data_IF_457656974492
#
_entry.id   IF_457656974492
#
_cell.length_a   1.000
_cell.length_b   1.000
_cell.length_c   1.000
_cell.angle_alpha   90.00
_cell.angle_beta   90.00
_cell.angle_gamma   90.00
#
_symmetry.space_group_name_H-M   'P 1'
#
loop_
_entity.id
_entity.type
_entity.pdbx_description
1 polymer ?
#
# COMPACT_ATOMS: atom_id res chain seq x y z
N UNK A 1 0.05 7.69 -0.25
CA UNK A 1 0.34 6.83 -0.90
C UNK A 1 1.21 7.49 -1.09
N UNK A 2 2.40 6.38 -1.05
CA UNK A 2 3.81 6.96 -1.23
C UNK A 2 3.72 6.31 -2.57
N UNK A 3 4.66 6.65 -3.38
CA UNK A 3 4.64 7.26 -4.64
C UNK A 3 5.40 5.63 -5.67
N UNK A 4 6.12 5.09 -4.57
CA UNK A 4 7.09 3.82 -4.98
C UNK A 4 5.89 2.70 -5.24
N UNK A 5 4.93 2.86 -4.40
CA UNK A 5 3.95 1.56 -4.01
C UNK A 5 2.73 1.76 -5.35
N UNK A 6 2.54 3.14 -5.25
CA UNK A 6 1.94 3.08 -6.80
C UNK A 6 2.18 2.65 -7.79
N UNK A 7 3.47 2.69 -8.25
CA UNK A 7 4.68 2.60 -9.56
C UNK A 7 4.61 0.99 -9.14
N UNK A 8 4.70 0.56 -8.29
CA UNK A 8 4.98 -1.22 -8.04
C UNK A 8 3.36 -1.88 -8.05
N UNK A 9 2.34 -1.58 -8.15
CA UNK A 9 1.17 -1.90 -7.86
C UNK A 9 1.08 -1.76 -9.88
N UNK A 10 1.26 -0.73 -10.27
CA UNK A 10 1.29 -0.12 -11.67
C UNK A 10 1.91 -1.68 -12.36
N UNK A 11 2.93 -2.23 -12.22
CA UNK A 11 3.86 -3.19 -12.37
C UNK A 11 3.14 -4.72 -12.32
N UNK A 12 3.11 -4.98 -11.13
CA UNK A 12 2.78 -5.82 -10.35
C UNK A 12 1.36 -6.24 -10.20
N UNK A 13 0.44 -5.75 -11.27
CA UNK A 13 -0.96 -5.87 -10.38
C UNK A 13 -1.72 -7.39 -10.38
N UNK A 14 -0.92 -8.68 -11.06
CA UNK A 14 -1.69 -9.63 -10.88
C UNK A 14 -1.48 -10.96 -9.94
N UNK A 15 -0.46 -10.02 -8.93
CA UNK A 15 -0.45 -10.97 -7.16
C UNK A 15 0.30 -11.90 -7.63
N UNK A 16 1.68 -11.75 -8.34
CA UNK A 16 2.35 -13.49 -8.42
C UNK A 16 3.98 -12.62 -8.16
N UNK A 17 3.78 -13.71 -7.46
CA UNK A 17 5.47 -14.15 -6.42
C UNK A 17 6.49 -14.25 -7.10
N UNK A 18 7.90 -14.60 -6.52
CA UNK A 18 9.11 -15.10 -6.83
C UNK A 18 9.53 -15.84 -6.92
N UNK A 19 8.91 -17.07 -5.63
CA UNK A 19 8.87 -18.32 -4.88
C UNK A 19 7.65 -18.74 -5.06
N UNK A 20 6.81 -18.60 -5.92
CA UNK A 20 5.27 -19.80 -6.18
C UNK A 20 4.79 -19.80 -4.48
N UNK A 21 5.24 -19.02 -3.90
CA UNK A 21 4.41 -18.83 -2.44
C UNK A 21 2.38 -18.73 -2.50
N UNK A 22 1.86 -19.45 -2.29
CA UNK A 22 0.63 -19.75 -2.01
C UNK A 22 0.10 -18.37 -1.91
N UNK A 23 -0.59 -17.83 -2.08
CA UNK A 23 -1.15 -16.63 -1.97
C UNK A 23 -0.36 -15.05 -2.67
N UNK A 24 0.48 -15.18 -3.02
CA UNK A 24 1.52 -14.09 -4.22
C UNK A 24 2.45 -13.20 -3.33
N UNK A 25 2.58 -12.48 -4.14
CA UNK A 25 3.56 -11.35 -3.65
C UNK A 25 3.06 -10.78 -2.47
N UNK A 26 1.60 -10.31 -1.99
CA UNK A 26 0.98 -9.69 -0.66
C UNK A 26 0.58 -10.81 0.21
N UNK A 27 0.90 -11.93 -0.17
CA UNK A 27 1.24 -12.90 1.12
C UNK A 27 2.47 -13.09 1.65
N UNK A 28 3.14 -12.75 0.87
CA UNK A 28 4.71 -13.14 1.31
C UNK A 28 5.42 -11.42 2.13
N UNK A 29 4.54 -10.41 1.50
CA UNK A 29 4.86 -9.41 2.66
C UNK A 29 3.70 -9.11 3.43
N UNK A 30 2.64 -9.70 3.62
CA UNK A 30 1.77 -9.95 4.83
C UNK A 30 2.25 -10.51 6.08
N UNK A 31 3.24 -11.89 5.40
CA UNK A 31 3.97 -12.42 6.63
C UNK A 31 4.62 -11.47 7.14
N UNK A 32 5.52 -11.56 6.67
CA UNK A 32 6.64 -10.13 7.28
C UNK A 32 6.08 -9.23 8.34
N UNK A 33 5.09 -8.49 7.93
CA UNK A 33 4.34 -8.00 8.31
C UNK A 33 3.59 -8.60 9.80
N UNK A 34 3.12 -9.50 9.85
CA UNK A 34 2.86 -10.05 10.69
C UNK A 34 3.76 -10.52 11.84
N UNK A 35 4.77 -11.23 11.40
CA UNK A 35 5.84 -11.42 12.32
C UNK A 35 6.64 -10.20 13.07
N UNK A 36 6.34 -9.06 12.49
CA UNK A 36 6.84 -7.54 12.83
C UNK A 36 6.09 -7.57 13.75
N UNK A 37 4.76 -7.46 13.67
CA UNK A 37 4.11 -7.10 14.67
C UNK A 37 3.61 -7.88 15.79
N UNK A 38 3.56 -9.25 15.57
CA UNK A 38 3.47 -10.36 16.53
C UNK A 38 4.67 -10.05 17.76
N UNK A 39 6.19 -9.57 17.41
CA UNK A 39 6.99 -9.21 17.92
C UNK A 39 8.23 -10.96 17.66
N UNK A 40 7.87 -11.59 16.50
CA UNK A 40 8.49 -13.05 16.42
C UNK A 40 9.50 -12.01 15.69
N UNK A 41 9.96 -11.34 15.14
CA UNK A 41 11.08 -10.90 13.53
C UNK A 41 11.13 -9.33 13.33
N UNK A 42 12.22 -8.81 13.43
CA UNK A 42 12.32 -7.55 13.09
C UNK A 42 11.84 -7.48 11.02
N UNK A 43 11.62 -6.31 11.21
CA UNK A 43 11.29 -6.20 9.57
C UNK A 43 12.26 -5.98 8.31
N UNK A 44 12.78 -7.02 7.63
CA UNK A 44 13.74 -6.90 6.49
C UNK A 44 13.59 -5.73 5.96
N UNK A 45 15.08 -5.39 5.82
CA UNK A 45 15.63 -4.15 5.27
C UNK A 45 15.20 -4.18 3.88
N UNK A 46 15.57 -5.31 3.03
CA UNK A 46 15.02 -5.74 1.51
C UNK A 46 13.99 -6.91 1.39
N UNK A 47 13.22 -7.14 0.57
CA UNK A 47 12.45 -8.18 0.38
C UNK A 47 12.33 -8.02 -1.16
N UNK A 48 12.08 -9.14 -1.70
CA UNK A 48 12.26 -9.60 -3.23
C UNK A 48 10.95 -10.46 -2.85
N UNK A 49 9.92 -9.86 -3.71
CA UNK A 49 8.55 -10.40 -3.29
C UNK A 49 7.13 -10.54 -4.84
N UNK A 50 8.01 -9.65 -6.01
CA UNK A 50 7.03 -10.33 -7.46
C UNK A 50 7.54 -10.38 -8.17
N UNK A 51 7.45 -11.45 -8.97
CA UNK A 51 7.66 -11.32 -10.55
C UNK A 51 6.37 -11.18 -11.47
N UNK A 52 6.61 -10.60 -12.60
CA UNK A 52 5.51 -9.95 -13.56
C UNK A 52 5.99 -10.23 -14.72
N UNK A 53 5.66 -10.73 -15.88
CA UNK A 53 6.49 -10.34 -17.30
C UNK A 53 7.89 -10.47 -16.87
N UNK A 54 8.41 -9.71 -17.60
CA UNK A 54 10.10 -9.36 -17.41
C UNK A 54 10.48 -8.40 -16.49
N UNK A 55 9.48 -8.61 -15.29
CA UNK A 55 9.82 -7.13 -14.08
C UNK A 55 10.14 -8.10 -12.81
N UNK A 56 11.04 -7.80 -11.96
CA UNK A 56 11.52 -8.06 -10.69
C UNK A 56 11.11 -6.94 -9.50
N UNK A 57 9.84 -7.11 -8.84
CA UNK A 57 9.25 -6.31 -7.56
C UNK A 57 10.02 -6.21 -6.62
N UNK A 58 10.85 -6.08 -5.81
CA UNK A 58 10.53 -5.86 -4.03
C UNK A 58 10.64 -4.50 -3.59
N UNK A 59 10.88 -4.62 -1.63
CA UNK A 59 10.41 -3.49 -1.26
C UNK A 59 11.72 -3.52 0.09
N UNK A 60 12.25 -2.57 -0.62
CA UNK A 60 12.93 -1.78 0.35
C UNK A 60 12.50 -1.09 1.84
N UNK A 61 12.62 -1.38 2.88
CA UNK A 61 12.23 -1.02 3.89
C UNK A 61 12.71 0.03 5.38
N UNK A 62 12.48 1.42 5.27
CA UNK A 62 13.14 2.27 5.49
C UNK A 62 12.43 2.70 6.94
N UNK A 63 13.13 2.94 8.53
CA UNK A 63 12.20 3.11 9.61
C UNK A 63 12.23 4.51 9.13
N UNK A 64 11.07 4.78 10.11
CA UNK A 64 10.49 6.37 10.14
C UNK A 64 11.45 6.96 11.24
N UNK A 65 11.95 8.41 10.61
CA UNK A 65 13.29 9.14 11.47
C UNK A 65 12.51 9.61 12.93
N UNK A 66 13.33 9.31 13.57
CA UNK A 66 12.83 9.49 15.19
C UNK A 66 11.82 8.44 16.02
N UNK A 67 11.38 7.78 14.55
CA UNK A 67 10.55 6.89 15.21
C UNK A 67 10.90 5.62 15.74
N UNK A 68 9.78 4.47 16.71
CA UNK A 68 10.51 3.13 17.26
C UNK A 68 11.55 2.60 16.41
N UNK A 69 11.44 2.68 15.17
CA UNK A 69 12.26 1.39 14.03
C UNK A 69 11.68 0.65 13.67
N UNK A 70 12.67 -0.33 13.31
CA UNK A 70 11.77 -1.35 12.04
C UNK A 70 12.27 -2.72 12.85
N UNK A 71 13.06 -2.88 13.59
CA UNK A 71 14.13 -3.68 14.74
C UNK A 71 13.01 -3.96 16.20
N UNK A 72 13.17 -5.20 16.69
CA UNK A 72 12.75 -5.60 17.87
C UNK A 72 13.62 -4.94 18.94
N UNK A 73 14.99 -4.54 18.56
CA UNK A 73 15.79 -3.71 19.46
C UNK A 73 15.24 -2.63 20.42
N UNK A 74 15.21 -2.72 21.55
CA UNK A 74 15.32 -1.53 22.35
C UNK A 74 16.15 -0.34 22.65
N UNK A 75 16.48 0.54 22.22
CA UNK A 75 17.59 1.68 22.51
C UNK A 75 17.46 2.64 23.40
N UNK A 76 18.53 2.43 24.64
CA UNK A 76 18.68 3.58 25.40
C UNK A 76 18.61 4.83 24.98
N UNK A 77 18.95 5.30 24.01
CA UNK A 77 19.05 6.63 23.47
C UNK A 77 18.78 6.75 22.67
N UNK A 78 18.47 8.29 22.06
CA UNK A 78 17.80 8.60 20.28
C UNK A 78 19.46 8.06 19.52
N UNK A 79 20.65 8.23 20.50
CA UNK A 79 21.97 8.49 18.49
C UNK A 79 22.03 7.00 18.81
N UNK A 80 22.33 6.14 19.98
CA UNK A 80 21.88 4.40 19.49
C UNK A 80 20.83 3.82 18.38
N UNK A 81 19.65 4.67 18.61
CA UNK A 81 18.23 4.39 17.25
C UNK A 81 18.81 5.14 16.16
N UNK A 82 19.23 6.35 16.20
CA UNK A 82 19.80 6.65 14.85
C UNK A 82 20.33 5.75 13.99
N UNK A 83 21.89 5.38 14.40
CA UNK A 83 22.57 4.49 14.21
C UNK A 83 22.40 3.24 13.66
N UNK A 84 21.20 2.99 14.38
CA UNK A 84 20.73 1.82 14.06
C UNK A 84 19.53 1.89 12.96
N UNK A 85 18.89 2.95 12.36
CA UNK A 85 17.66 3.29 11.65
C UNK A 85 18.55 3.67 10.00
N UNK A 86 19.93 3.88 10.13
CA UNK A 86 21.23 4.16 9.50
C UNK A 86 21.30 3.33 8.86
N UNK A 87 21.90 2.32 9.50
CA UNK A 87 22.62 0.42 9.39
C UNK A 87 21.10 0.11 8.34
N UNK A 88 19.59 -0.14 8.84
CA UNK A 88 18.99 -0.65 8.16
C UNK A 88 18.61 0.19 6.47
N UNK A 89 18.77 1.27 7.12
CA UNK A 89 18.82 2.23 5.08
C UNK A 89 19.52 1.70 4.39
N UNK A 90 21.36 1.56 5.20
CA UNK A 90 22.14 1.42 4.17
C UNK A 90 22.05 0.07 3.31
N UNK A 91 21.63 -1.25 4.78
CA UNK A 91 20.96 -2.54 4.24
C UNK A 91 20.11 -2.63 3.40
N UNK A 92 19.13 -1.93 3.12
CA UNK A 92 17.93 -1.82 2.13
C UNK A 92 18.45 -1.13 0.87
N UNK A 93 19.72 -0.30 0.72
CA UNK A 93 19.67 0.15 -0.32
C UNK A 93 21.00 -1.20 -1.23
N UNK A 94 22.00 -1.60 -0.04
CA UNK A 94 23.02 -2.30 -0.40
C UNK A 94 22.06 -3.53 -0.69
N UNK A 95 21.31 -4.09 -0.42
CA UNK A 95 20.54 -5.46 -0.89
C UNK A 95 19.96 -5.35 -2.20
N UNK A 96 19.37 -3.72 -2.21
CA UNK A 96 19.05 -3.78 -3.92
C UNK A 96 19.77 -4.17 -5.10
N UNK A 97 21.24 -3.16 -4.60
CA UNK A 97 22.14 -3.43 -5.82
C UNK A 97 23.05 -4.58 -5.60
N UNK A 98 22.81 -5.57 -4.47
CA UNK A 98 23.43 -7.63 -4.82
C UNK A 98 22.43 -7.50 -5.52
N UNK A 99 20.72 -7.56 -5.20
CA UNK A 99 20.15 -8.20 -5.95
C UNK A 99 20.12 -8.04 -7.23
N UNK A 100 19.75 -6.71 -8.16
CA UNK A 100 20.26 -6.30 -9.50
C UNK A 100 21.39 -7.18 -9.77
N UNK A 101 22.38 -6.95 -8.79
CA UNK A 101 24.17 -7.13 -10.37
C UNK A 101 23.71 -8.53 -9.98
N UNK A 102 23.35 -9.43 -9.06
CA UNK A 102 22.93 -10.60 -9.06
C UNK A 102 22.37 -12.03 -10.04
N UNK A 103 21.15 -10.57 -10.15
CA UNK A 103 20.27 -11.08 -11.62
C UNK A 103 20.65 -10.53 -13.02
N UNK A 104 21.92 -9.43 -13.25
CA UNK A 104 22.56 -8.85 -14.13
C UNK A 104 21.40 -8.27 -14.94
N UNK A 105 20.77 -7.48 -14.23
CA UNK A 105 19.51 -6.65 -14.50
C UNK A 105 19.48 -4.72 -13.91
N UNK A 106 19.12 -4.04 -14.59
CA UNK A 106 19.20 -2.42 -14.21
C UNK A 106 18.45 -2.34 -13.06
N UNK A 107 19.29 -2.02 -12.24
CA UNK A 107 18.00 -1.46 -10.74
C UNK A 107 17.17 -0.04 -11.02
N UNK A 108 16.14 -0.09 -10.94
CA UNK A 108 15.24 1.29 -10.62
C UNK A 108 14.54 0.96 -8.97
N UNK A 109 15.64 1.96 -9.00
CA UNK A 109 14.86 2.65 -6.62
C UNK A 109 14.44 3.85 -6.64
N UNK A 110 13.55 3.89 -5.58
CA UNK A 110 12.86 5.31 -5.46
C UNK A 110 14.04 6.06 -4.38
N UNK A 111 14.21 7.19 -4.24
CA UNK A 111 14.90 8.12 -2.85
C UNK A 111 14.06 7.41 -1.62
N UNK A 112 14.63 6.87 -0.85
CA UNK A 112 13.75 6.20 0.33
C UNK A 112 13.27 7.11 1.78
N UNK A 113 12.45 7.05 1.80
CA UNK A 113 12.08 7.74 3.42
C UNK A 113 11.80 9.27 3.01
N UNK A 114 12.81 10.02 2.05
CA UNK A 114 12.69 11.37 2.40
C UNK A 114 11.18 11.81 2.09
N UNK A 115 9.87 11.52 1.81
CA UNK A 115 8.90 11.75 1.81
C UNK A 115 8.40 11.95 3.77
N UNK A 116 7.32 11.37 3.59
CA UNK A 116 6.34 11.30 5.14
C UNK A 116 7.15 10.50 6.16
N UNK A 117 8.23 9.48 5.42
CA UNK A 117 9.42 9.00 6.76
C UNK A 117 10.12 9.82 7.65
N UNK A 118 10.24 11.09 6.22
CA UNK A 118 10.99 12.17 7.26
C UNK A 118 12.74 12.75 7.35
N UNK A 119 13.23 11.46 6.35
CA UNK A 119 14.58 11.53 6.21
C UNK A 119 14.60 12.70 5.70
N UNK A 120 15.73 13.69 5.92
CA UNK A 120 16.43 14.40 5.12
C UNK A 120 16.70 14.12 4.05
N UNK A 121 16.87 14.87 2.78
CA UNK A 121 17.06 14.65 1.17
C UNK A 121 18.30 14.39 1.18
N UNK A 122 19.40 15.22 1.94
CA UNK A 122 20.78 15.03 2.03
C UNK A 122 21.44 14.06 2.94
N UNK A 123 20.54 13.75 3.82
CA UNK A 123 21.52 12.48 4.31
C UNK A 123 21.05 10.75 3.81
N UNK A 124 20.01 11.16 3.19
CA UNK A 124 19.49 9.87 2.60
C UNK A 124 20.64 10.01 1.07
N UNK A 125 20.52 10.89 0.36
CA UNK A 125 21.52 11.11 -1.05
C UNK A 125 23.28 10.84 -0.50
N UNK A 126 23.19 10.97 0.75
CA UNK A 126 24.78 10.62 1.19
C UNK A 126 24.36 8.87 1.84
N UNK A 127 24.08 8.57 2.07
CA UNK A 127 23.71 6.87 2.40
C UNK A 127 23.08 6.38 0.71
N UNK A 128 22.63 6.56 0.14
CA UNK A 128 23.12 6.20 -1.06
C UNK A 128 24.08 6.06 -1.74
N UNK A 129 24.56 7.35 -2.35
CA UNK A 129 25.81 7.38 -2.53
C UNK A 129 27.16 6.25 -1.95
N UNK A 130 27.32 6.54 -0.61
CA UNK A 130 27.43 5.45 -0.30
C UNK A 130 27.86 4.50 0.06
N UNK A 131 26.32 3.92 -0.32
CA UNK A 131 26.48 2.18 -0.88
C UNK A 131 26.27 2.24 -2.28
N UNK A 132 25.87 2.58 -2.83
CA UNK A 132 25.94 2.92 -4.70
C UNK A 132 27.81 2.32 -5.08
N UNK A 133 28.60 3.28 -4.23
CA UNK A 133 29.96 3.32 -4.56
C UNK A 133 30.78 1.68 -3.58
N UNK A 134 30.18 1.58 -2.64
CA UNK A 134 30.75 0.39 -1.68
C UNK A 134 30.44 -0.85 -2.65
N UNK A 135 29.58 -0.58 -3.48
CA UNK A 135 28.37 -2.39 -3.47
C UNK A 135 28.65 -2.41 -5.06
N UNK A 136 29.09 -1.09 -5.99
CA UNK A 136 28.85 -1.46 -7.28
C UNK A 136 30.31 -0.41 -7.12
N UNK A 137 31.30 -0.78 -6.95
CA UNK A 137 32.56 0.33 -7.14
C UNK A 137 33.34 0.64 -8.94
N UNK A 138 32.81 -0.43 -9.47
CA UNK A 138 33.08 -0.78 -10.95
C UNK A 138 31.97 -0.36 -11.98
N UNK A 139 31.02 0.59 -11.41
CA UNK A 139 30.13 1.14 -12.29
C UNK A 139 28.67 0.10 -13.23
N UNK A 140 28.64 -0.85 -12.76
CA UNK A 140 28.33 -1.85 -13.66
C UNK A 140 27.12 -2.14 -13.37
N UNK A 141 26.11 -1.76 -12.70
CA UNK A 141 25.03 -1.93 -12.56
C UNK A 141 24.42 -0.32 -13.01
N UNK A 142 23.12 -0.25 -13.72
CA UNK A 142 22.74 0.63 -14.60
C UNK A 142 21.51 0.96 -13.44
N UNK A 143 21.60 2.08 -12.74
CA UNK A 143 20.92 2.79 -11.65
C UNK A 143 19.87 3.78 -11.87
N UNK A 144 18.93 3.45 -12.10
CA UNK A 144 17.66 5.06 -12.31
C UNK A 144 16.85 5.04 -11.11
N UNK A 145 17.19 6.52 -10.25
CA UNK A 145 16.85 6.54 -9.65
C UNK A 145 15.32 8.11 -10.20
N UNK A 146 14.06 7.76 -9.75
CA UNK A 146 13.29 8.67 -10.47
C UNK A 146 13.10 9.97 -9.16
N UNK A 147 13.09 11.54 -9.81
CA UNK A 147 12.67 12.55 -9.29
C UNK A 147 11.19 12.85 -10.39
N UNK A 148 10.03 12.85 -8.83
CA UNK A 148 8.74 12.92 -9.20
C UNK A 148 8.46 14.77 -9.31
N UNK A 149 8.77 15.43 -8.21
CA UNK A 149 8.58 17.13 -8.27
C UNK A 149 10.05 17.88 -8.70
N UNK A 150 9.85 18.28 -9.61
CA UNK A 150 11.40 18.86 -10.14
C UNK A 150 11.57 20.50 -9.94
N UNK A 151 10.34 20.72 -8.59
CA UNK A 151 10.70 22.05 -8.27
C UNK A 151 11.87 22.52 -7.65
N UNK A 152 12.53 23.38 -7.98
CA UNK A 152 13.93 23.26 -7.24
C UNK A 152 13.89 23.29 -5.65
N UNK A 153 12.63 23.88 -4.96
CA UNK A 153 12.66 23.74 -3.46
C UNK A 153 12.10 22.52 -2.78
N UNK A 154 11.78 21.54 -3.77
CA UNK A 154 11.41 19.87 -3.47
C UNK A 154 12.36 18.80 -2.90
N UNK A 155 11.95 18.33 -2.08
CA UNK A 155 12.46 17.17 -1.60
C UNK A 155 13.29 16.36 -2.51
N UNK A 156 12.61 15.79 -3.75
CA UNK A 156 13.29 14.98 -4.81
C UNK A 156 14.41 15.75 -5.29
N UNK A 157 14.40 16.99 -5.69
CA UNK A 157 15.25 18.20 -6.14
C UNK A 157 16.74 17.65 -5.60
N UNK A 158 16.31 18.43 -3.93
CA UNK A 158 17.49 18.22 -3.16
C UNK A 158 17.70 16.89 -2.94
N UNK A 159 17.31 15.62 -3.15
CA UNK A 159 18.29 14.57 -2.89
C UNK A 159 19.00 14.56 -3.74
N UNK A 160 18.37 14.85 -5.25
CA UNK A 160 19.60 14.65 -6.52
C UNK A 160 20.67 15.50 -6.57
N UNK A 161 20.29 16.84 -6.65
CA UNK A 161 21.36 17.57 -6.27
C UNK A 161 22.60 17.34 -4.99
N UNK A 162 22.60 16.36 -4.15
CA UNK A 162 23.12 16.14 -3.08
C UNK A 162 23.35 14.89 -3.51
N UNK A 163 22.85 13.68 -4.14
CA UNK A 163 23.29 12.84 -4.60
C UNK A 163 24.29 13.12 -5.68
N UNK A 164 24.18 14.36 -6.80
CA UNK A 164 24.93 14.55 -7.84
C UNK A 164 26.45 14.96 -7.21
N UNK A 165 26.24 15.62 -6.03
CA UNK A 165 27.63 16.21 -5.57
C UNK A 165 28.48 15.21 -4.36
N UNK A 166 27.78 14.23 -4.18
CA UNK A 166 28.56 12.65 -3.88
C UNK A 166 29.26 12.31 -4.74
N UNK A 167 28.00 11.47 -5.71
CA UNK A 167 29.37 10.84 -6.87
C UNK A 167 29.52 11.34 -7.64
N UNK A 168 30.20 12.47 -7.50
CA UNK A 168 30.76 13.56 -8.74
C UNK A 168 32.24 12.87 -9.63
N UNK A 169 32.85 12.34 -8.35
CA UNK A 169 34.11 11.44 -9.16
C UNK A 169 34.28 9.87 -9.65
N UNK A 170 32.87 9.66 -9.39
CA UNK A 170 33.47 8.16 -9.55
C UNK A 170 31.95 7.73 -10.49
N UNK A 171 31.05 8.10 -10.57
CA UNK A 171 29.48 8.02 -11.39
C UNK A 171 28.75 9.44 -11.58
N UNK A 172 28.79 10.53 -12.69
CA UNK A 172 28.75 11.34 -13.11
C UNK A 172 27.20 10.87 -13.41
N UNK A 173 26.21 11.65 -12.85
CA UNK A 173 24.83 11.22 -13.39
C UNK A 173 24.31 12.03 -14.19
N UNK A 174 23.77 10.75 -15.33
CA UNK A 174 22.83 10.93 -16.31
C UNK A 174 21.46 11.67 -15.98
N UNK A 175 20.81 12.75 -16.56
CA UNK A 175 19.71 13.48 -16.89
C UNK A 175 19.26 12.51 -18.07
N UNK A 176 18.15 11.51 -17.57
CA UNK A 176 16.87 10.88 -18.38
C UNK A 176 15.75 10.85 -18.43
N UNK A 177 15.72 12.38 -19.26
CA UNK A 177 14.00 12.93 -19.15
C UNK A 177 13.27 12.15 -19.83
N UNK A 178 12.29 11.68 -19.63
CA UNK A 178 10.80 11.08 -20.20
C UNK A 178 10.12 12.31 -19.73
N UNK A 179 9.71 13.72 -20.55
CA UNK A 179 8.44 14.14 -20.55
C UNK A 179 7.30 13.44 -21.04
N UNK A 180 6.36 13.19 -20.34
CA UNK A 180 4.96 13.12 -21.17
C UNK A 180 4.51 14.37 -20.58
N UNK A 181 3.84 15.10 -21.20
CA UNK A 181 2.98 16.29 -20.81
C UNK A 181 2.09 15.26 -20.96
N UNK A 182 0.98 15.70 -19.79
CA UNK A 182 -0.53 15.20 -19.91
C UNK A 182 -1.20 16.93 -19.14
N UNK A 183 -1.28 17.56 -19.96
CA UNK A 183 -2.27 18.64 -19.80
C UNK A 183 -3.74 18.46 -19.05
N UNK A 184 -3.40 19.00 -17.70
CA UNK A 184 -4.73 18.84 -16.83
C UNK A 184 -5.76 19.68 -17.25
N UNK A 185 -6.62 19.24 -17.98
CA UNK A 185 -8.32 19.49 -18.42
C UNK A 185 -8.74 19.36 -17.17
N UNK A 186 -8.96 21.05 -16.35
CA UNK A 186 -9.96 20.97 -15.27
C UNK A 186 -10.86 20.80 -15.97
N UNK A 187 -11.64 19.79 -15.08
CA UNK A 187 -13.39 19.77 -15.02
C UNK A 187 -13.85 20.26 -13.65
N UNK A 188 -14.78 21.14 -13.64
CA UNK A 188 -15.79 21.85 -12.65
C UNK A 188 -16.54 21.08 -11.99
N UNK A 189 -16.68 21.19 -10.59
CA UNK A 189 -17.53 20.75 -9.71
C UNK A 189 -18.99 21.07 -9.64
N UNK A 190 -20.06 20.14 -10.31
CA UNK A 190 -21.50 20.84 -10.27
C UNK A 190 -21.84 20.79 -8.59
N UNK A 191 -22.63 21.77 -8.26
CA UNK A 191 -23.10 21.78 -6.93
C UNK A 191 -24.58 21.53 -7.43
N UNK A 192 -24.68 21.08 -6.14
CA UNK A 192 -26.40 20.40 -6.54
C UNK A 192 -27.07 20.65 -4.99
N UNK A 193 -28.27 20.83 -4.57
CA UNK A 193 -29.06 21.40 -3.72
C UNK A 193 -30.14 20.64 -2.93
N UNK A 194 -29.45 20.81 -2.18
CA UNK A 194 -30.48 20.11 -0.49
C UNK A 194 -32.37 20.70 -1.35
N UNK A 195 -33.29 19.22 -1.47
CA UNK A 195 -34.30 19.16 -0.76
C UNK A 195 -34.95 17.84 -0.53
N UNK A 196 -35.87 18.10 0.33
CA UNK A 196 -36.11 17.76 1.56
C UNK A 196 -37.27 17.08 0.93
N UNK A 197 -38.09 15.96 1.95
CA UNK A 197 -39.28 15.30 2.34
C UNK A 197 -40.08 14.24 1.38
N UNK A 198 -39.73 13.06 1.38
CA UNK A 198 -41.03 12.55 2.33
C UNK A 198 -41.18 11.61 2.78
N UNK A 199 -41.91 11.09 4.39
CA UNK A 199 -42.50 9.88 4.82
C UNK A 199 -42.97 8.39 3.92
N UNK A 200 -42.73 7.34 3.64
CA UNK A 200 -44.13 6.73 3.75
C UNK A 200 -43.22 5.32 4.55
N UNK A 201 -44.22 4.80 5.38
CA UNK A 201 -44.54 3.47 5.86
C UNK A 201 -44.89 2.43 5.14
N UNK A 202 -43.82 1.33 4.98
CA UNK A 202 -44.63 0.14 4.24
C UNK A 202 -43.27 -0.73 4.76
N UNK A 203 -44.19 -1.42 5.46
CA UNK A 203 -44.39 -2.96 5.14
C UNK A 203 -42.96 -3.75 4.75
N UNK A 204 -41.68 -4.20 5.65
CA UNK A 204 -40.73 -5.23 5.38
C UNK A 204 -41.96 -6.18 4.56
N UNK A 205 -41.19 -6.90 3.58
CA UNK A 205 -41.33 -8.07 2.66
C UNK A 205 -39.87 -8.46 3.23
N UNK A 206 -39.75 -10.23 3.60
CA UNK A 206 -38.82 -10.86 3.79
C UNK A 206 -37.52 -10.59 3.18
N UNK A 207 -36.59 -10.09 4.61
CA UNK A 207 -35.11 -9.97 3.53
C UNK A 207 -34.68 -11.34 2.65
N UNK A 208 -34.33 -11.32 1.39
CA UNK A 208 -33.85 -12.49 0.49
C UNK A 208 -32.57 -12.86 1.53
N UNK A 209 -32.08 -14.64 1.10
CA UNK A 209 -31.05 -15.34 1.83
C UNK A 209 -29.56 -14.35 2.14
N UNK A 210 -29.15 -14.01 0.79
CA UNK A 210 -28.20 -14.02 0.32
C UNK A 210 -27.81 -11.98 0.89
N UNK A 211 -29.18 -11.42 1.15
CA UNK A 211 -29.18 -10.36 1.69
C UNK A 211 -28.83 -10.16 3.16
N UNK A 212 -29.60 -11.36 3.86
CA UNK A 212 -29.39 -11.98 5.46
C UNK A 212 -27.82 -12.18 5.67
N UNK A 213 -26.88 -13.44 4.68
CA UNK A 213 -25.92 -13.32 4.53
C UNK A 213 -24.96 -12.30 4.26
N UNK A 214 -25.07 -11.31 3.50
CA UNK A 214 -24.55 -10.13 3.43
C UNK A 214 -24.22 -9.42 4.92
N UNK A 215 -25.67 -9.07 5.14
CA UNK A 215 -25.91 -8.41 6.66
C UNK A 215 -24.41 -9.57 7.33
N UNK A 216 -25.36 -10.45 8.12
CA UNK A 216 -23.98 -11.05 9.14
C UNK A 216 -22.51 -10.96 8.93
N UNK A 217 -22.27 -10.94 7.28
CA UNK A 217 -21.00 -10.81 7.26
C UNK A 217 -20.58 -9.01 7.74
N UNK A 218 -20.80 -8.39 7.52
CA UNK A 218 -20.79 -6.77 7.47
C UNK A 218 -20.73 -7.05 8.56
N UNK A 219 -21.90 -7.34 9.73
CA UNK A 219 -21.91 -7.47 11.21
C UNK A 219 -20.42 -8.16 11.80
N UNK A 220 -20.24 -8.98 11.79
CA UNK A 220 -18.82 -9.75 11.78
C UNK A 220 -17.94 -8.89 11.45
N UNK A 221 -17.27 -8.46 10.35
CA UNK A 221 -16.03 -7.40 10.11
C UNK A 221 -16.34 -6.35 10.88
N UNK A 222 -17.47 -5.40 11.40
CA UNK A 222 -17.98 -4.28 12.28
C UNK A 222 -17.32 -4.93 13.37
N UNK A 223 -17.79 -6.25 14.10
CA UNK A 223 -17.01 -6.53 15.27
C UNK A 223 -16.10 -6.72 15.82
N UNK A 224 -15.13 -7.92 14.42
CA UNK A 224 -13.84 -8.31 14.58
C UNK A 224 -12.66 -6.70 14.18
N UNK A 225 -12.92 -5.96 14.05
CA UNK A 225 -12.58 -4.35 13.32
C UNK A 225 -12.70 -3.61 14.83
N UNK A 226 -13.69 -3.31 15.39
CA UNK A 226 -13.94 -2.81 16.96
C UNK A 226 -13.51 -3.43 17.60
N UNK A 227 -13.09 -4.89 18.13
CA UNK A 227 -12.75 -5.69 19.30
C UNK A 227 -11.18 -6.49 18.07
N UNK A 228 -10.76 -5.69 17.32
CA UNK A 228 -9.11 -6.60 17.20
C UNK A 228 -9.28 -7.92 17.12
N UNK A 229 -9.93 -8.39 16.77
CA UNK A 229 -10.38 -10.04 16.09
C UNK A 229 -9.38 -10.40 15.06
N UNK A 230 -8.44 -11.60 14.99
CA UNK A 230 -7.76 -12.17 13.85
C UNK A 230 -6.32 -11.36 13.97
N UNK A 231 -5.81 -11.49 12.80
CA UNK A 231 -4.21 -10.63 12.29
C UNK A 231 -4.56 -9.40 12.85
N UNK A 232 -5.31 -8.49 13.17
CA UNK A 232 -5.35 -6.96 13.48
C UNK A 232 -4.70 -6.52 14.51
N UNK A 233 -3.63 -5.56 13.71
CA UNK A 233 -2.40 -4.85 14.48
C UNK A 233 -3.58 -3.37 15.89
N UNK A 234 -4.33 -3.05 14.55
CA UNK A 234 -5.30 -1.78 14.94
C UNK A 234 -6.79 -1.99 15.73
N UNK A 235 -7.13 -1.39 16.84
CA UNK A 235 -8.75 -1.05 16.67
C UNK A 235 -8.87 -0.34 16.06
N UNK A 236 -10.51 0.03 15.51
CA UNK A 236 -10.97 0.99 15.17
C UNK A 236 -12.37 1.20 15.24
N UNK A 237 -12.46 1.32 17.06
CA UNK A 237 -14.01 1.44 17.51
C UNK A 237 -14.35 2.81 16.97
N UNK A 238 -15.39 2.90 16.23
CA UNK A 238 -15.76 3.75 15.54
C UNK A 238 -14.82 4.48 14.77
N UNK A 239 -13.82 4.04 13.87
CA UNK A 239 -13.61 4.65 12.77
C UNK A 239 -14.73 4.45 11.47
N UNK A 240 -13.62 5.25 10.54
CA UNK A 240 -14.39 5.59 9.22
C UNK A 240 -14.80 4.31 8.48
N UNK A 241 -13.89 3.10 8.66
CA UNK A 241 -14.29 2.08 7.71
C UNK A 241 -15.45 1.59 8.54
N UNK A 242 -15.25 1.62 10.19
CA UNK A 242 -16.29 0.97 10.85
C UNK A 242 -18.01 1.64 10.66
N UNK A 243 -18.30 3.15 10.76
CA UNK A 243 -19.05 3.96 9.86
C UNK A 243 -19.39 4.06 8.72
N UNK A 244 -18.32 3.42 7.87
CA UNK A 244 -19.01 3.09 6.26
C UNK A 244 -19.52 1.99 6.06
N UNK A 245 -19.19 0.99 7.34
CA UNK A 245 -19.73 -0.10 7.34
C UNK A 245 -20.87 -0.65 7.43
N UNK A 246 -21.22 0.28 8.35
CA UNK A 246 -22.68 0.27 9.34
C UNK A 246 -23.75 0.96 8.12
N UNK A 247 -23.42 1.74 7.55
CA UNK A 247 -24.26 2.94 6.79
C UNK A 247 -24.45 2.15 5.66
N UNK A 248 -23.75 1.42 5.61
CA UNK A 248 -23.67 -0.43 3.96
C UNK A 248 -24.86 -0.43 4.31
N UNK A 249 -24.34 -1.71 6.11
CA UNK A 249 -25.51 -2.41 6.58
C UNK A 249 -27.13 -1.85 7.01
N UNK A 250 -27.20 -0.19 6.88
CA UNK A 250 -28.24 0.00 7.10
C UNK A 250 -29.00 0.30 5.55
N UNK A 251 -28.27 0.77 4.53
CA UNK A 251 -28.68 0.73 3.20
C UNK A 251 -29.45 -0.55 2.66
N UNK A 252 -28.25 -1.77 3.46
CA UNK A 252 -29.11 -3.07 3.09
C UNK A 252 -30.33 -3.85 3.58
N UNK A 253 -30.33 -3.05 5.17
CA UNK A 253 -31.57 -3.09 5.91
C UNK A 253 -32.88 -2.73 4.97
N UNK A 254 -32.87 -1.10 4.60
CA UNK A 254 -33.70 -0.64 3.87
C UNK A 254 -33.84 -0.88 2.25
N UNK A 255 -33.04 -1.95 1.88
CA UNK A 255 -33.51 -2.37 0.50
C UNK A 255 -34.02 -3.40 0.28
N UNK A 256 -35.28 -3.00 -0.75
CA UNK A 256 -36.63 -4.27 -0.39
C UNK A 256 -36.15 -5.24 -1.43
N UNK A 257 -36.74 -7.01 -1.39
CA UNK A 257 -36.10 -7.77 -1.43
C UNK A 257 -36.22 -7.91 -2.85
N UNK A 258 -37.49 -7.47 -3.44
CA UNK A 258 -37.51 -7.07 -5.34
C UNK A 258 -35.85 -6.45 -6.06
N UNK A 259 -35.89 -5.90 -5.24
CA UNK A 259 -34.88 -4.51 -5.85
C UNK A 259 -33.04 -5.16 -5.74
N UNK A 260 -33.19 -6.72 -4.62
CA UNK A 260 -31.74 -7.32 -4.31
C UNK A 260 -31.52 -7.67 -5.07
N UNK A 261 -31.98 -8.43 -6.16
CA UNK A 261 -30.75 -9.06 -6.98
C UNK A 261 -30.36 -8.07 -8.60
N UNK A 262 -30.84 -6.67 -8.31
CA UNK A 262 -29.74 -5.76 -9.28
C UNK A 262 -29.20 -5.36 -8.43
N UNK A 263 -29.15 -5.36 -7.09
CA UNK A 263 -28.28 -4.53 -6.08
C UNK A 263 -27.08 -4.78 -5.42
N UNK A 264 -27.38 -6.62 -5.42
CA UNK A 264 -26.13 -7.49 -4.59
C UNK A 264 -25.15 -7.06 -5.01
N UNK A 265 -24.90 -6.84 -6.64
CA UNK A 265 -23.74 -6.62 -6.70
C UNK A 265 -22.83 -5.83 -6.54
N UNK A 266 -23.28 -4.37 -6.40
CA UNK A 266 -23.53 -3.10 -5.79
C UNK A 266 -22.78 -3.08 -4.41
N UNK A 267 -23.43 -3.71 -3.74
CA UNK A 267 -23.45 -3.86 -2.28
C UNK A 267 -22.07 -4.61 -2.03
N UNK A 268 -22.03 -5.97 -2.90
CA UNK A 268 -20.85 -7.06 -2.99
C UNK A 268 -19.37 -5.78 -2.97
N UNK A 269 -19.20 -4.79 -3.84
CA UNK A 269 -18.75 -3.84 -4.27
C UNK A 269 -18.25 -3.13 -3.33
N UNK A 270 -19.41 -2.18 -2.69
CA UNK A 270 -19.01 -1.30 -1.71
C UNK A 270 -18.47 -1.99 -0.30
N UNK A 271 -19.12 -3.37 0.14
CA UNK A 271 -18.44 -3.81 1.46
C UNK A 271 -16.79 -3.78 0.99
N UNK A 272 -16.50 -4.34 -0.42
CA UNK A 272 -15.23 -4.82 -0.57
C UNK A 272 -14.31 -3.34 -0.55
N UNK A 273 -14.89 -2.39 -1.14
CA UNK A 273 -13.86 -0.89 -1.54
C UNK A 273 -13.91 -0.72 -0.05
N UNK A 274 -15.12 -0.90 1.16
CA UNK A 274 -14.51 -0.01 2.48
C UNK A 274 -13.77 -0.93 2.87
N UNK A 275 -13.54 -2.83 2.41
CA UNK A 275 -12.38 -3.19 3.60
C UNK A 275 -11.23 -2.99 2.78
N UNK A 276 -10.85 -2.32 1.54
CA UNK A 276 -9.68 -1.92 1.07
C UNK A 276 -9.40 -0.57 1.74
N UNK A 277 -10.23 0.03 2.13
CA UNK A 277 -9.69 1.12 2.79
C UNK A 277 -8.71 1.34 3.98
N UNK A 278 -7.38 1.85 4.32
CA UNK A 278 -6.12 1.97 4.88
C UNK A 278 -6.02 2.69 5.56
N UNK A 279 -5.84 2.33 7.05
CA UNK A 279 -5.91 3.07 8.29
C UNK A 279 -4.96 4.11 8.45
N UNK A 280 -3.58 3.60 8.07
CA UNK A 280 -2.41 4.31 8.63
C UNK A 280 -1.05 4.23 7.47
N UNK A 281 -0.30 5.11 7.17
CA UNK A 281 1.00 5.27 6.33
C UNK A 281 2.03 3.80 6.29
N UNK A 282 1.31 3.23 7.46
CA UNK A 282 2.58 2.29 7.96
C UNK A 282 1.79 0.95 7.35
N UNK A 283 0.28 0.97 7.06
CA UNK A 283 -0.75 0.11 6.45
C UNK A 283 -0.47 -0.08 5.20
N UNK A 284 0.44 1.06 4.60
CA UNK A 284 0.01 1.56 3.13
C UNK A 284 0.76 0.53 2.23
N UNK A 285 1.45 -0.77 2.74
CA UNK A 285 1.99 -1.86 1.98
C UNK A 285 1.20 -3.16 2.13
N UNK A 286 0.17 -3.36 3.02
CA UNK A 286 -0.63 -4.71 3.36
C UNK A 286 -1.32 -4.74 2.84
N UNK A 287 -2.00 -5.89 2.34
CA UNK A 287 -3.59 -6.06 1.95
C UNK A 287 -4.29 -5.68 3.55
N UNK A 288 -5.29 -5.03 3.73
CA UNK A 288 -6.17 -5.22 4.92
C UNK A 288 -6.76 -6.16 5.16
N UNK A 289 -6.66 -6.55 6.94
CA UNK A 289 -7.47 -7.96 7.13
C UNK A 289 -8.65 -7.89 6.87
N UNK A 290 -9.73 -7.26 6.59
CA UNK A 290 -10.86 -6.96 6.61
C UNK A 290 -10.76 -7.51 4.58
N UNK A 291 -9.99 -7.08 3.91
CA UNK A 291 -9.67 -7.64 2.71
C UNK A 291 -10.23 -9.03 2.93
N UNK A 292 -9.01 -9.62 3.25
CA UNK A 292 -9.11 -11.49 3.45
C UNK A 292 -10.57 -11.86 4.49
N UNK A 293 -10.46 -11.08 5.34
CA UNK A 293 -11.47 -11.68 6.14
C UNK A 293 -12.97 -12.13 5.19
N UNK A 294 -13.26 -10.88 4.83
CA UNK A 294 -14.62 -10.68 3.57
C UNK A 294 -14.48 -11.60 2.61
N UNK A 295 -13.47 -11.97 1.91
CA UNK A 295 -13.17 -12.88 0.84
C UNK A 295 -13.12 -14.34 1.59
N UNK A 296 -12.87 -14.40 2.36
CA UNK A 296 -13.00 -16.18 3.14
C UNK A 296 -14.68 -15.91 3.63
N UNK A 297 -15.53 -14.86 4.22
CA UNK A 297 -16.36 -15.26 4.64
C UNK A 297 -17.51 -15.05 3.52
N UNK A 298 -17.17 -14.53 2.49
CA UNK A 298 -18.11 -14.61 1.64
C UNK A 298 -17.94 -16.05 0.25
N UNK A 299 -16.91 -16.71 0.54
CA UNK A 299 -16.77 -18.05 0.16
C UNK A 299 -17.32 -19.14 1.10
N UNK A 300 -17.11 -18.85 2.70
CA UNK A 300 -18.01 -19.65 3.34
C UNK A 300 -19.49 -19.62 3.18
N UNK A 301 -20.16 -18.57 2.78
CA UNK A 301 -21.53 -18.46 2.90
C UNK A 301 -21.66 -18.58 1.17
N UNK A 302 -21.20 -19.37 0.29
CA UNK A 302 -21.34 -19.43 -1.16
C UNK A 302 -21.81 -18.40 -1.88
N UNK A 303 -21.06 -16.60 -1.40
CA UNK A 303 -21.30 -15.91 -2.19
C UNK A 303 -20.30 -15.38 -3.11
N UNK A 304 -20.45 -15.38 -3.90
CA UNK A 304 -19.43 -14.62 -5.05
C UNK A 304 -19.28 -13.23 -5.28
N UNK A 305 -17.96 -12.72 -5.63
CA UNK A 305 -17.63 -11.23 -6.08
C UNK A 305 -18.01 -11.05 -7.08
N UNK A 306 -18.78 -10.40 -7.76
CA UNK A 306 -19.20 -9.96 -9.08
C UNK A 306 -17.49 -9.17 -9.77
N UNK A 307 -17.86 -9.95 -11.03
CA UNK A 307 -16.63 -9.37 -11.74
C UNK A 307 -16.46 -7.38 -11.95
N UNK A 308 -15.69 -7.40 -11.55
CA UNK A 308 -15.57 -5.77 -11.57
C UNK A 308 -15.59 -5.24 -13.07
N UNK A 309 -15.50 -6.13 -14.10
CA UNK A 309 -15.97 -5.56 -15.73
C UNK A 309 -16.88 -5.70 -16.19
N UNK A 310 -17.73 -6.26 -15.58
CA UNK A 310 -19.62 -6.39 -15.72
C UNK A 310 -20.03 -5.47 -15.73
N UNK A 311 -19.52 -4.48 -14.60
CA UNK A 311 -20.49 -3.16 -14.15
C UNK A 311 -20.78 -2.09 -14.90
N UNK A 312 -19.75 -1.72 -15.53
CA UNK A 312 -19.70 -0.82 -16.41
C UNK A 312 -20.22 -0.78 -17.98
N UNK A 313 -21.10 -1.49 -17.88
CA UNK A 313 -21.91 -1.99 -19.41
C UNK A 313 -23.31 -1.67 -19.28
N UNK A 314 -23.74 -1.38 -18.24
CA UNK A 314 -25.05 -1.12 -17.90
C UNK A 314 -25.01 0.58 -17.52
N UNK A 315 -24.39 1.79 -17.90
CA UNK A 315 -25.09 2.68 -17.70
C UNK A 315 -25.52 3.37 -19.23
#
# INVERSE_FOLDING_TARGET
MGSGFLAFKKFFNQNLSVSDSLGGWQAILNRHLAAYHSQEAPMPAYIRLAQQDSYIGAVATVPVKGGKGLTLEKFSNSEARDKAHKQQYRQAVTQAIKDALALNRPLYIQPLGIGVYGWAPEEAAKLFAEMIIENDPEDQLDISIPIFDTSPSSRDMKFEQALAKELKHQRPLVETTQSQSQKKTRVSKPRYQTEQSNKTTESKSPLSANQIQLSAIIERLIGNIESKQGNRWTSGKGSQKVQALKDVKKKLQSTPSEEWGEKESEFLLETLRICEQKRSFFHFWATPESVTEFKTLLKEKGLELPDEKAITLNK
#
